data_IF_343086452765
#
_entry.id   IF_343086452765
#
_cell.length_a   1.000
_cell.length_b   1.000
_cell.length_c   1.000
_cell.angle_alpha   90.00
_cell.angle_beta   90.00
_cell.angle_gamma   90.00
#
_symmetry.space_group_name_H-M   'P 1'
#
loop_
_entity.id
_entity.type
_entity.pdbx_description
1 polymer ?
#
# COMPACT_ATOMS: atom_id res chain seq x y z
N UNK A 1 -0.16 -1.27 26.80
CA UNK A 1 1.01 -1.29 26.48
C UNK A 1 1.42 -1.96 25.17
N UNK A 2 1.39 -1.35 24.37
CA UNK A 2 0.98 -1.41 22.82
C UNK A 2 2.51 -1.11 22.17
N UNK A 3 3.50 -1.79 22.12
CA UNK A 3 4.92 -1.40 21.76
C UNK A 3 4.45 -2.09 20.18
N UNK A 4 4.02 -0.88 19.21
CA UNK A 4 3.98 -1.07 18.04
C UNK A 4 5.40 -1.33 17.29
N UNK A 5 5.55 -2.45 16.63
CA UNK A 5 6.63 -2.38 15.97
C UNK A 5 7.08 -1.83 14.65
N UNK A 6 8.12 -0.59 14.86
CA UNK A 6 8.52 -0.18 13.81
C UNK A 6 8.76 -0.89 12.47
N UNK A 7 7.43 -0.76 11.41
CA UNK A 7 8.05 -1.14 10.17
C UNK A 7 7.18 -1.19 9.10
N UNK A 8 6.56 0.59 9.33
CA UNK A 8 6.23 1.34 8.36
C UNK A 8 8.09 1.78 7.93
N UNK A 9 7.64 1.37 6.60
CA UNK A 9 8.97 1.43 5.50
C UNK A 9 10.52 2.50 5.80
N UNK A 10 10.93 2.81 6.73
CA UNK A 10 12.47 2.82 7.38
C UNK A 10 13.13 2.64 6.63
N UNK A 11 13.56 3.60 4.92
CA UNK A 11 14.39 3.16 4.05
C UNK A 11 15.67 3.67 4.66
N UNK A 12 16.68 3.67 5.19
CA UNK A 12 17.76 4.41 5.89
C UNK A 12 18.58 3.52 6.57
N UNK A 13 19.37 2.34 5.96
CA UNK A 13 20.80 2.15 6.44
C UNK A 13 21.13 0.98 5.27
N UNK A 14 21.71 0.76 4.33
CA UNK A 14 22.89 0.15 4.08
C UNK A 14 24.33 1.31 2.80
N UNK A 15 24.90 1.61 3.63
CA UNK A 15 26.29 2.43 2.76
C UNK A 15 27.50 1.88 3.59
N UNK A 16 28.04 0.93 3.50
CA UNK A 16 29.08 0.40 3.77
C UNK A 16 29.66 -0.73 3.58
N UNK A 17 30.64 -0.96 1.99
CA UNK A 17 31.91 -1.63 1.89
C UNK A 17 31.34 -2.31 0.59
N UNK A 18 32.11 -1.58 -0.50
CA UNK A 18 33.14 -2.87 -1.24
C UNK A 18 34.22 -2.22 -1.89
N UNK A 19 35.44 -2.00 -1.66
CA UNK A 19 36.42 -1.76 -2.75
C UNK A 19 37.65 -3.09 -3.33
N UNK A 20 38.29 -2.66 -3.81
CA UNK A 20 39.23 -3.39 -4.59
C UNK A 20 38.54 -4.93 -5.69
N UNK A 21 38.53 -4.67 -6.77
CA UNK A 21 39.42 -5.41 -8.11
C UNK A 21 40.13 -6.70 -7.79
N UNK A 22 39.80 -7.42 -8.81
CA UNK A 22 40.47 -8.75 -9.00
C UNK A 22 39.82 -9.20 -10.27
N UNK A 23 41.07 -8.82 -11.23
CA UNK A 23 40.98 -9.45 -12.83
C UNK A 23 40.89 -11.15 -12.64
N UNK A 24 40.51 -11.46 -13.92
CA UNK A 24 40.54 -13.14 -14.23
C UNK A 24 40.14 -13.40 -15.17
N UNK A 25 40.35 -14.17 -16.04
CA UNK A 25 40.83 -14.42 -17.38
C UNK A 25 39.81 -15.07 -18.32
N UNK A 26 38.99 -14.64 -19.41
CA UNK A 26 38.69 -15.27 -20.71
C UNK A 26 39.27 -16.68 -21.02
N UNK A 27 38.57 -18.14 -20.97
CA UNK A 27 39.22 -19.29 -21.51
C UNK A 27 37.77 -19.57 -22.58
N UNK A 28 37.53 -19.32 -23.70
CA UNK A 28 37.07 -20.19 -24.48
C UNK A 28 37.29 -21.63 -25.03
N UNK A 29 36.00 -22.37 -24.37
CA UNK A 29 36.04 -24.14 -24.65
C UNK A 29 34.76 -24.34 -25.54
N UNK A 30 34.62 -24.55 -26.63
CA UNK A 30 33.16 -25.12 -27.53
C UNK A 30 33.49 -26.36 -27.03
N UNK A 31 32.63 -26.83 -26.56
CA UNK A 31 32.52 -28.46 -26.88
C UNK A 31 30.74 -28.79 -27.33
N UNK A 32 30.10 -29.02 -28.86
CA UNK A 32 28.93 -29.33 -29.24
C UNK A 32 28.83 -31.07 -28.91
N UNK A 33 28.03 -30.85 -27.98
CA UNK A 33 27.10 -32.71 -27.83
C UNK A 33 25.85 -32.65 -28.10
N UNK A 34 25.53 -33.42 -28.90
CA UNK A 34 23.55 -33.06 -29.64
C UNK A 34 23.21 -34.34 -28.30
N UNK A 35 22.14 -33.56 -27.81
CA UNK A 35 20.74 -33.89 -27.23
C UNK A 35 19.74 -33.56 -28.04
N UNK A 36 18.62 -35.12 -28.22
CA UNK A 36 17.89 -34.93 -28.89
C UNK A 36 16.70 -34.14 -28.21
N UNK A 37 16.14 -33.29 -29.02
CA UNK A 37 14.27 -32.54 -28.65
C UNK A 37 13.45 -33.86 -28.38
N UNK A 38 13.29 -34.00 -27.83
CA UNK A 38 11.69 -34.14 -27.46
C UNK A 38 10.84 -33.19 -27.35
N UNK A 39 10.39 -32.81 -28.53
CA UNK A 39 9.28 -31.93 -28.77
C UNK A 39 7.94 -32.76 -28.08
N UNK A 40 8.05 -32.41 -27.03
CA UNK A 40 6.49 -32.93 -25.75
C UNK A 40 5.92 -31.18 -26.41
N UNK A 41 5.18 -31.41 -27.17
CA UNK A 41 4.05 -30.81 -28.05
C UNK A 41 2.84 -31.33 -26.57
N UNK A 42 2.55 -30.81 -25.08
CA UNK A 42 2.32 -30.97 -24.10
C UNK A 42 1.19 -29.68 -24.07
N UNK A 43 0.04 -29.63 -24.86
CA UNK A 43 -1.11 -28.21 -24.79
C UNK A 43 -0.71 -27.48 -23.22
N UNK A 44 0.31 -26.58 -23.10
CA UNK A 44 0.19 -26.13 -21.81
C UNK A 44 -1.49 -25.41 -21.85
N UNK A 45 -1.95 -26.23 -20.89
CA UNK A 45 -3.29 -25.27 -20.04
C UNK A 45 -2.82 -24.42 -19.75
N UNK A 46 -3.32 -23.11 -20.25
CA UNK A 46 -3.53 -21.87 -19.54
C UNK A 46 -4.13 -21.64 -18.36
N UNK A 47 -3.87 -21.87 -17.14
CA UNK A 47 -4.51 -21.84 -16.32
C UNK A 47 -5.19 -20.59 -16.04
N UNK A 48 -6.09 -20.18 -15.94
CA UNK A 48 -6.88 -18.63 -15.55
C UNK A 48 -7.35 -18.39 -14.51
N UNK A 49 -7.07 -16.98 -14.17
CA UNK A 49 -7.15 -16.31 -12.85
C UNK A 49 -8.56 -15.39 -13.24
N UNK A 50 -9.73 -15.32 -12.53
CA UNK A 50 -10.71 -14.20 -12.97
C UNK A 50 -10.56 -13.19 -11.71
N UNK A 51 -10.25 -12.31 -11.96
CA UNK A 51 -10.53 -10.66 -11.27
C UNK A 51 -12.13 -9.97 -11.72
N UNK A 52 -12.88 -9.57 -10.94
CA UNK A 52 -14.03 -8.94 -11.65
C UNK A 52 -14.89 -9.38 -12.68
N UNK A 53 -14.83 -10.30 -13.28
CA UNK A 53 -15.34 -10.95 -14.53
C UNK A 53 -14.42 -11.61 -15.35
N UNK A 54 -13.11 -10.72 -15.20
CA UNK A 54 -12.17 -10.50 -16.48
C UNK A 54 -11.56 -11.32 -16.26
N UNK A 55 -11.05 -12.36 -17.43
CA UNK A 55 -10.05 -13.72 -16.95
C UNK A 55 -8.45 -13.13 -17.60
N UNK A 56 -7.73 -13.78 -16.67
CA UNK A 56 -6.04 -13.80 -16.77
C UNK A 56 -5.56 -14.70 -17.08
N UNK A 57 -4.33 -15.25 -17.59
CA UNK A 57 -3.32 -16.03 -17.60
C UNK A 57 -2.39 -16.19 -16.44
N UNK A 58 -2.57 -17.01 -15.89
CA UNK A 58 -1.33 -17.61 -14.90
C UNK A 58 -0.32 -17.76 -15.17
N UNK A 59 0.79 -17.76 -14.52
CA UNK A 59 2.02 -17.71 -14.79
C UNK A 59 3.23 -18.36 -13.68
N UNK A 60 4.42 -18.70 -13.35
CA UNK A 60 4.92 -18.62 -12.15
C UNK A 60 5.22 -17.57 -11.23
N UNK A 61 4.67 -16.54 -11.31
CA UNK A 61 4.52 -15.18 -10.51
C UNK A 61 3.40 -14.81 -10.01
N UNK A 62 2.40 -15.84 -10.56
CA UNK A 62 1.11 -15.94 -9.80
C UNK A 62 1.27 -16.27 -8.23
N UNK A 63 0.94 -15.47 -7.29
CA UNK A 63 0.60 -16.19 -6.15
C UNK A 63 -0.40 -15.29 -5.48
N UNK A 64 -1.60 -14.57 -6.25
CA UNK A 64 -2.71 -14.11 -5.70
C UNK A 64 -3.28 -15.55 -5.16
N UNK A 65 -4.22 -15.16 -3.76
CA UNK A 65 -5.07 -16.45 -3.56
C UNK A 65 -6.69 -16.24 -3.70
N UNK A 66 -7.03 -16.88 -3.67
CA UNK A 66 -8.63 -17.07 -3.53
C UNK A 66 -9.46 -16.40 -2.64
N UNK A 67 -8.89 -16.20 -1.19
CA UNK A 67 -8.92 -15.07 -0.35
C UNK A 67 -8.80 -14.05 -0.17
N UNK A 68 -7.80 -13.65 -1.42
CA UNK A 68 -7.33 -12.06 -1.68
C UNK A 68 -8.74 -11.48 -3.01
N UNK A 69 -8.35 -12.74 -3.68
CA UNK A 69 -9.53 -12.33 -5.04
C UNK A 69 -10.87 -12.12 -4.08
N UNK A 70 -11.72 -12.64 -3.22
CA UNK A 70 -12.79 -12.48 -2.73
C UNK A 70 -12.89 -11.47 -2.00
N UNK A 71 -11.87 -10.34 -2.05
CA UNK A 71 -11.50 -9.36 -1.49
C UNK A 71 -12.00 -8.12 -2.22
N UNK A 72 -11.56 -8.73 -3.58
CA UNK A 72 -11.51 -7.43 -4.63
C UNK A 72 -13.60 -7.79 -5.02
N UNK A 73 -13.63 -5.82 -5.11
CA UNK A 73 -15.00 -5.67 -5.85
C UNK A 73 -16.20 -5.54 -4.64
N UNK A 74 -15.33 -5.58 -3.12
CA UNK A 74 -16.26 -5.37 -1.65
C UNK A 74 -16.66 -4.06 -1.68
N UNK A 75 -16.26 -3.03 -2.97
CA UNK A 75 -16.61 -1.40 -2.58
C UNK A 75 -16.97 -1.03 -1.42
N UNK A 76 -16.18 -0.57 -0.53
CA UNK A 76 -16.06 -0.07 0.94
C UNK A 76 -16.30 1.19 0.56
N UNK A 77 -15.44 1.62 -0.56
CA UNK A 77 -15.42 3.01 -0.35
C UNK A 77 -17.14 3.63 -1.03
N UNK A 78 -17.46 2.91 -1.48
CA UNK A 78 -18.89 2.95 -2.49
C UNK A 78 -20.62 2.15 -1.62
N UNK A 79 -20.15 2.07 -0.55
CA UNK A 79 -21.18 2.01 0.97
C UNK A 79 -21.59 2.98 1.97
N UNK A 80 -22.45 3.74 1.70
CA UNK A 80 -22.27 5.17 2.25
C UNK A 80 -22.41 5.25 3.28
N UNK A 81 -22.46 4.75 4.62
CA UNK A 81 -22.66 4.09 6.04
C UNK A 81 -21.35 3.32 6.42
N UNK A 82 -20.18 3.37 5.44
CA UNK A 82 -18.93 2.84 6.09
C UNK A 82 -18.16 3.72 6.42
N UNK A 83 -17.20 3.49 7.24
CA UNK A 83 -16.76 4.42 7.88
C UNK A 83 -15.52 5.20 6.88
N UNK A 84 -15.39 4.44 5.70
CA UNK A 84 -13.86 4.70 5.06
C UNK A 84 -14.40 5.20 4.08
N UNK A 85 -16.00 5.02 3.28
CA UNK A 85 -16.63 5.95 2.19
C UNK A 85 -16.92 8.00 3.14
N UNK A 86 -17.50 7.41 4.53
CA UNK A 86 -17.64 8.48 5.22
C UNK A 86 -16.43 9.61 4.97
N UNK A 87 -15.38 8.90 5.39
CA UNK A 87 -13.91 9.07 5.58
C UNK A 87 -13.79 10.19 3.75
N UNK A 88 -13.89 9.07 2.64
CA UNK A 88 -13.44 9.93 1.77
C UNK A 88 -14.65 11.00 1.52
N UNK A 89 -15.83 10.94 1.31
CA UNK A 89 -16.99 11.83 1.13
C UNK A 89 -16.18 13.24 2.15
N UNK A 90 -16.03 13.38 2.86
CA UNK A 90 -15.57 14.22 3.70
C UNK A 90 -14.04 15.09 3.36
N UNK A 91 -13.01 13.87 2.77
CA UNK A 91 -11.70 14.41 2.09
C UNK A 91 -12.13 15.18 0.76
N UNK A 92 -13.10 14.21 -0.22
CA UNK A 92 -13.42 14.78 -1.37
C UNK A 92 -13.84 16.55 -1.30
N UNK A 93 -14.89 16.30 -0.35
CA UNK A 93 -15.53 18.19 0.11
C UNK A 93 -14.07 19.14 0.58
N UNK A 94 -13.10 18.77 0.64
CA UNK A 94 -12.22 19.31 0.68
C UNK A 94 -11.42 20.00 -0.33
N UNK A 95 -11.78 19.54 -1.33
CA UNK A 95 -11.17 19.48 -3.07
C UNK A 95 -12.12 19.99 -4.06
N UNK A 96 -13.27 20.77 -3.60
CA UNK A 96 -14.55 20.55 -4.44
C UNK A 96 -13.66 20.87 -6.42
N UNK A 97 -13.01 21.49 -6.07
CA UNK A 97 -12.18 21.74 -7.50
C UNK A 97 -11.70 20.71 -8.36
N UNK A 98 -11.35 19.50 -7.54
CA UNK A 98 -10.60 18.25 -7.95
C UNK A 98 -11.33 17.50 -8.77
N UNK A 99 -10.87 16.80 -9.90
CA UNK A 99 -11.27 15.67 -10.46
C UNK A 99 -11.50 14.11 -9.60
N UNK A 100 -12.52 13.41 -9.38
CA UNK A 100 -12.56 12.46 -8.28
C UNK A 100 -12.92 11.11 -9.35
N UNK A 101 -11.43 9.74 -8.61
CA UNK A 101 -11.84 8.71 -9.30
C UNK A 101 -11.82 7.81 -8.34
N UNK A 102 -12.67 7.03 -8.18
CA UNK A 102 -13.41 6.24 -7.05
C UNK A 102 -13.53 4.74 -7.54
N UNK A 103 -13.62 4.58 -9.23
CA UNK A 103 -14.18 3.63 -9.53
C UNK A 103 -13.01 2.72 -10.82
N UNK A 104 -11.79 3.14 -10.76
CA UNK A 104 -10.78 2.63 -11.33
C UNK A 104 -10.17 0.77 -11.15
N UNK A 105 -9.99 0.22 -11.75
CA UNK A 105 -9.69 -1.26 -11.78
C UNK A 105 -8.28 -1.27 -10.70
N UNK A 106 -8.69 -1.95 -9.87
CA UNK A 106 -7.74 -2.86 -9.14
C UNK A 106 -6.41 -3.37 -9.95
N UNK A 107 -6.35 -3.96 -10.82
CA UNK A 107 -5.51 -4.67 -11.84
C UNK A 107 -5.05 -3.76 -12.97
N UNK A 108 -3.75 -3.89 -12.57
CA UNK A 108 -2.81 -3.01 -13.27
C UNK A 108 -1.83 -3.67 -13.74
N UNK A 109 -0.79 -3.27 -14.72
CA UNK A 109 0.26 -3.84 -14.90
C UNK A 109 1.24 -3.50 -13.94
N UNK A 110 2.88 -4.03 -14.28
CA UNK A 110 3.55 -4.01 -13.55
C UNK A 110 4.45 -2.72 -14.05
N UNK A 111 4.30 -2.02 -14.87
CA UNK A 111 4.59 -0.66 -16.06
C UNK A 111 3.65 0.29 -15.05
N UNK A 112 2.58 0.28 -14.75
CA UNK A 112 1.46 1.12 -14.18
C UNK A 112 1.77 1.15 -12.81
N UNK A 113 2.29 0.39 -11.86
CA UNK A 113 2.37 0.63 -10.63
C UNK A 113 3.86 0.48 -10.37
N UNK A 114 4.98 0.11 -11.56
CA UNK A 114 6.45 0.84 -10.70
C UNK A 114 6.96 1.18 -11.73
N UNK A 115 7.08 1.09 -12.96
CA UNK A 115 8.30 1.70 -14.13
C UNK A 115 7.70 3.13 -14.32
N UNK A 116 6.58 3.15 -14.55
CA UNK A 116 6.10 4.67 -14.62
C UNK A 116 6.19 5.58 -13.78
N UNK A 117 6.16 5.39 -12.31
CA UNK A 117 6.64 6.40 -11.15
C UNK A 117 8.27 6.25 -10.49
N UNK A 118 9.33 5.29 -11.56
CA UNK A 118 10.76 5.21 -11.25
C UNK A 118 11.16 4.57 -10.31
N UNK A 119 10.22 3.08 -9.88
CA UNK A 119 10.95 2.17 -8.94
C UNK A 119 12.23 1.63 -9.99
N UNK A 120 13.17 1.49 -8.93
CA UNK A 120 13.95 0.50 -9.34
C UNK A 120 13.68 -1.05 -9.70
N UNK A 121 14.19 -1.66 -10.81
CA UNK A 121 13.76 -2.97 -11.67
C UNK A 121 14.52 -3.87 -10.09
N UNK A 122 15.18 -3.92 -8.96
CA UNK A 122 15.55 -4.68 -8.47
C UNK A 122 14.80 -3.72 -7.11
N UNK A 123 14.01 -3.28 -7.12
CA UNK A 123 13.45 -2.45 -5.95
C UNK A 123 12.45 -3.67 -4.83
N UNK A 124 12.53 -3.49 -3.48
CA UNK A 124 11.77 -4.73 -2.90
C UNK A 124 10.35 -4.37 -2.85
N UNK A 125 9.67 -3.46 -3.26
CA UNK A 125 8.20 -3.52 -3.40
C UNK A 125 7.92 -4.35 -4.77
N UNK A 126 8.68 -4.35 -5.46
CA UNK A 126 8.50 -5.71 -6.75
C UNK A 126 8.80 -6.76 -6.47
N UNK A 127 9.20 -7.39 -5.40
CA UNK A 127 9.47 -8.87 -4.89
C UNK A 127 8.11 -9.02 -4.90
N UNK A 128 7.84 -10.54 -5.11
CA UNK A 128 7.01 -11.26 -4.94
C UNK A 128 6.37 -11.73 -3.30
N UNK A 129 7.27 -11.48 -2.59
CA UNK A 129 7.12 -11.57 -0.90
C UNK A 129 6.49 -10.36 -0.63
N UNK A 130 6.29 -9.48 -1.02
CA UNK A 130 5.28 -8.32 -0.91
C UNK A 130 4.24 -7.59 -1.71
N UNK A 131 4.12 -8.50 -3.08
CA UNK A 131 3.34 -7.64 -3.91
C UNK A 131 2.32 -9.17 -4.37
N UNK A 132 0.92 -8.89 -4.95
CA UNK A 132 0.24 -9.96 -5.31
C UNK A 132 0.34 -9.68 -6.97
N UNK A 133 0.43 -10.84 -7.53
CA UNK A 133 1.10 -11.06 -8.83
C UNK A 133 -0.22 -11.74 -9.09
N UNK A 134 -0.95 -11.21 -10.74
CA UNK A 134 -1.86 -11.92 -11.27
C UNK A 134 -0.53 -12.66 -12.24
N UNK A 135 0.28 -12.30 -12.89
CA UNK A 135 1.04 -13.27 -13.41
C UNK A 135 1.93 -12.20 -13.79
N UNK A 136 3.59 -12.23 -14.17
CA UNK A 136 4.45 -11.23 -14.80
C UNK A 136 4.55 -9.77 -14.77
N UNK A 137 3.24 -9.66 -15.35
CA UNK A 137 3.29 -8.17 -16.45
C UNK A 137 2.04 -7.56 -15.37
N UNK A 138 0.86 -8.26 -14.77
CA UNK A 138 0.00 -7.91 -14.48
C UNK A 138 -0.02 -8.48 -12.47
N UNK A 139 -0.89 -7.48 -11.63
CA UNK A 139 -1.13 -7.30 -10.10
C UNK A 139 -1.95 -6.85 -9.90
N UNK A 140 -2.50 -7.07 -8.58
CA UNK A 140 -3.46 -6.20 -8.05
C UNK A 140 -2.58 -4.69 -7.37
N UNK A 141 -2.87 -3.19 -7.87
CA UNK A 141 -2.04 -2.64 -7.58
C UNK A 141 -1.78 -2.25 -5.87
N UNK A 142 -0.12 -1.97 -5.58
CA UNK A 142 -0.08 -1.88 -4.27
C UNK A 142 -0.02 -0.48 -3.90
N UNK A 143 -0.25 0.57 -4.76
CA UNK A 143 -0.90 1.89 -4.31
C UNK A 143 -1.60 2.67 -5.25
N UNK A 144 -2.33 3.97 -4.52
CA UNK A 144 -3.71 4.33 -5.88
C UNK A 144 -2.58 5.11 -6.59
N UNK A 145 -1.46 5.37 -6.65
CA UNK A 145 -0.11 6.25 -7.07
C UNK A 145 0.05 5.57 -8.57
N UNK A 146 -0.63 4.20 -8.79
CA UNK A 146 -0.25 3.63 -9.72
C UNK A 146 -0.99 4.27 -11.58
N UNK A 147 -2.18 5.14 -11.01
CA UNK A 147 -3.04 5.83 -11.99
C UNK A 147 -2.29 7.05 -11.65
N UNK A 148 -1.32 7.79 -11.62
CA UNK A 148 -0.87 8.87 -12.08
C UNK A 148 -0.39 9.58 -13.19
N UNK A 149 0.48 8.56 -13.63
CA UNK A 149 0.82 9.09 -15.03
C UNK A 149 -0.05 8.76 -16.20
N UNK A 150 -1.19 7.75 -16.07
CA UNK A 150 -1.92 7.54 -17.07
C UNK A 150 -3.05 8.81 -16.88
N UNK A 151 -3.46 9.22 -15.50
CA UNK A 151 -4.29 10.32 -15.64
C UNK A 151 -4.14 11.35 -15.99
N UNK A 152 -2.72 12.24 -15.59
CA UNK A 152 -2.19 13.03 -16.32
C UNK A 152 -1.79 13.11 -17.60
N UNK A 153 -1.74 11.70 -18.48
CA UNK A 153 -1.50 11.94 -19.64
C UNK A 153 -3.42 11.79 -20.33
N UNK A 154 -4.10 11.73 -19.78
CA UNK A 154 -5.18 11.76 -20.34
C UNK A 154 -5.86 12.71 -20.42
N UNK A 155 -5.38 13.32 -19.12
CA UNK A 155 -5.68 14.91 -19.40
C UNK A 155 -5.50 16.37 -20.48
N UNK A 156 -3.93 15.44 -20.25
CA UNK A 156 -3.22 16.12 -21.60
C UNK A 156 -3.75 15.62 -22.97
N UNK A 157 -4.21 14.59 -23.45
CA UNK A 157 -4.66 13.66 -24.75
C UNK A 157 -5.66 14.39 -25.09
N UNK A 158 -6.76 14.49 -23.69
CA UNK A 158 -8.17 14.79 -24.29
C UNK A 158 -9.12 13.20 -24.16
N UNK A 159 -8.11 12.03 -23.65
CA UNK A 159 -9.15 10.59 -23.46
C UNK A 159 -10.03 10.73 -22.81
N UNK A 160 -10.94 10.98 -23.51
CA UNK A 160 -12.76 10.85 -23.10
C UNK A 160 -13.33 9.51 -22.37
N UNK A 161 -12.56 8.35 -22.81
CA UNK A 161 -12.88 7.29 -21.82
C UNK A 161 -12.55 7.14 -20.30
N UNK A 162 -11.09 7.16 -20.09
CA UNK A 162 -10.55 7.28 -19.14
C UNK A 162 -11.26 8.44 -18.05
N UNK A 163 -11.47 9.69 -18.56
CA UNK A 163 -11.72 10.68 -17.89
C UNK A 163 -13.51 10.91 -17.51
N UNK A 164 -14.16 10.24 -18.58
CA UNK A 164 -15.58 9.67 -17.83
C UNK A 164 -15.64 9.03 -16.56
N UNK A 165 -14.82 8.67 -16.69
CA UNK A 165 -14.90 7.82 -15.19
C UNK A 165 -15.10 8.66 -13.52
N UNK A 166 -14.69 9.70 -14.12
CA UNK A 166 -14.64 11.23 -13.16
C UNK A 166 -15.99 11.26 -12.76
N UNK A 167 -16.13 11.09 -11.25
CA UNK A 167 -17.82 11.34 -10.45
C UNK A 167 -18.11 12.66 -10.52
N UNK A 168 -17.20 13.65 -10.40
CA UNK A 168 -18.01 14.93 -10.96
C UNK A 168 -17.51 15.34 -11.71
N UNK A 169 -17.51 15.10 -13.53
CA UNK A 169 -18.10 15.60 -14.87
C UNK A 169 -17.09 16.51 -15.22
N UNK A 170 -15.75 16.42 -14.32
CA UNK A 170 -14.19 17.04 -14.60
C UNK A 170 -14.50 18.08 -14.12
N UNK A 171 -14.58 18.50 -12.83
CA UNK A 171 -14.73 19.95 -12.21
C UNK A 171 -12.91 20.68 -12.61
N UNK A 172 -12.25 19.62 -12.46
CA UNK A 172 -10.96 20.01 -13.19
C UNK A 172 -10.63 18.96 -14.35
N UNK A 173 -9.11 19.94 -14.98
CA UNK A 173 -8.73 18.88 -16.55
C UNK A 173 -8.00 17.85 -15.49
N UNK A 174 -7.74 16.40 -15.62
CA UNK A 174 -7.03 15.57 -14.64
C UNK A 174 -5.59 15.65 -15.06
N UNK A 175 -5.05 16.85 -15.61
CA UNK A 175 -3.41 17.09 -16.18
C UNK A 175 -2.91 18.39 -15.15
N UNK A 176 -4.19 18.82 -14.43
CA UNK A 176 -4.26 19.77 -13.18
C UNK A 176 -4.07 19.15 -12.00
N UNK A 177 -5.63 18.31 -11.30
CA UNK A 177 -5.80 18.24 -10.38
C UNK A 177 -6.63 17.04 -10.09
N UNK A 178 -6.33 15.52 -9.56
CA UNK A 178 -7.17 14.98 -9.32
C UNK A 178 -7.09 13.89 -7.99
N UNK A 179 -7.95 13.22 -7.39
CA UNK A 179 -7.86 12.51 -6.37
C UNK A 179 -8.52 11.11 -7.15
N UNK A 180 -7.79 10.06 -6.55
CA UNK A 180 -7.77 8.89 -6.62
C UNK A 180 -8.30 7.82 -5.14
N UNK A 181 -9.26 7.53 -5.09
CA UNK A 181 -9.87 6.41 -3.86
C UNK A 181 -9.83 4.86 -3.80
N UNK A 182 -9.03 4.67 -3.60
CA UNK A 182 -9.13 3.11 -4.21
C UNK A 182 -8.48 1.56 -3.32
N UNK A 183 -8.98 1.30 -3.51
CA UNK A 183 -8.38 -0.18 -2.54
C UNK A 183 -7.41 -0.53 -3.15
N UNK A 184 -6.11 -1.44 -2.48
CA UNK A 184 -4.96 -1.46 -3.13
C UNK A 184 -4.19 -2.82 -1.72
N UNK A 185 -3.53 -3.35 -2.44
CA UNK A 185 -3.62 -4.72 -1.74
C UNK A 185 -1.65 -5.21 -1.70
N UNK A 186 -1.54 -5.54 -0.63
CA UNK A 186 0.27 -5.75 -0.45
C UNK A 186 0.16 -7.46 0.30
N UNK A 187 1.09 -7.60 0.41
CA UNK A 187 1.23 -8.76 1.44
C UNK A 187 2.63 -8.48 2.54
N UNK A 188 1.76 -8.93 3.77
CA UNK A 188 1.85 -7.97 4.54
C UNK A 188 1.77 -9.17 5.99
N UNK A 189 2.50 -8.72 6.99
CA UNK A 189 2.21 -9.17 8.74
C UNK A 189 0.45 -9.05 8.67
N UNK A 190 0.49 -10.08 9.89
CA UNK A 190 -0.74 -9.80 10.50
C UNK A 190 -1.14 -9.16 12.01
N UNK A 191 -1.46 -8.36 12.26
CA UNK A 191 -2.15 -7.98 13.31
C UNK A 191 -3.34 -6.61 12.88
N UNK A 192 -3.07 -5.92 14.49
CA UNK A 192 -4.70 -4.89 14.50
C UNK A 192 -4.73 -3.83 13.32
N UNK A 193 -3.58 -3.31 12.92
CA UNK A 193 -3.14 -2.37 12.01
C UNK A 193 -2.54 -2.69 10.32
N UNK A 194 -2.47 -4.20 10.10
CA UNK A 194 -2.00 -4.67 8.86
C UNK A 194 -3.59 -5.39 8.44
N UNK A 195 -3.83 -5.22 6.96
CA UNK A 195 -4.63 -6.14 6.31
C UNK A 195 -4.21 -6.20 4.93
N UNK A 196 -4.29 -7.00 4.40
CA UNK A 196 -4.02 -7.69 3.09
C UNK A 196 -4.34 -6.58 1.63
N UNK A 197 -5.53 -5.77 2.15
CA UNK A 197 -6.58 -5.30 1.19
C UNK A 197 -6.85 -3.79 2.44
N UNK A 198 -6.29 -2.58 1.58
CA UNK A 198 -6.79 -1.63 2.24
C UNK A 198 -7.01 -0.51 1.84
N UNK A 199 -7.24 0.86 1.85
CA UNK A 199 -7.54 1.54 0.96
C UNK A 199 -6.37 2.87 0.98
N UNK A 200 -6.68 3.24 -0.02
CA UNK A 200 -5.67 4.61 -0.43
C UNK A 200 -6.25 5.84 -0.91
N UNK A 201 -6.06 7.31 -0.71
CA UNK A 201 -6.26 8.30 -1.17
C UNK A 201 -4.86 9.18 -1.74
N UNK A 202 -5.41 9.09 -2.99
CA UNK A 202 -3.87 9.70 -3.63
C UNK A 202 -4.69 11.26 -3.69
N UNK A 203 -3.64 11.82 -3.78
CA UNK A 203 -3.88 13.57 -4.17
C UNK A 203 -2.72 14.14 -5.50
N UNK A 204 -2.43 14.60 -6.35
CA UNK A 204 -2.33 15.04 -7.29
C UNK A 204 -2.82 16.58 -7.65
N UNK A 205 -1.45 17.92 -7.83
CA UNK A 205 -1.96 19.31 -8.30
C UNK A 205 -0.62 19.66 -8.61
N UNK A 206 -1.09 19.59 -9.88
CA UNK A 206 0.23 20.77 -11.12
C UNK A 206 -0.08 22.25 -11.24
N UNK A 207 0.71 22.72 -11.72
CA UNK A 207 0.59 24.28 -11.49
C UNK A 207 1.41 24.36 -13.19
N UNK A 208 1.21 25.65 -13.86
CA UNK A 208 2.03 25.85 -15.49
C UNK A 208 2.98 26.42 -14.86
N UNK A 209 4.00 25.84 -15.00
CA UNK A 209 5.56 26.31 -14.89
C UNK A 209 5.68 27.82 -14.99
N UNK A 210 5.42 28.45 -15.83
CA UNK A 210 4.95 29.53 -16.62
C UNK A 210 4.56 30.49 -15.20
N UNK A 211 3.11 30.18 -14.84
CA UNK A 211 2.77 30.92 -13.43
C UNK A 211 3.37 30.91 -12.57
N UNK A 212 3.82 29.83 -12.08
CA UNK A 212 4.61 29.95 -10.65
C UNK A 212 6.01 30.70 -10.88
N UNK A 213 6.58 30.34 -11.69
CA UNK A 213 7.60 32.03 -12.50
C UNK A 213 7.46 33.10 -12.04
N UNK A 214 5.89 33.36 -12.65
CA UNK A 214 5.21 35.09 -12.55
C UNK A 214 5.31 35.53 -11.51
N UNK A 215 4.36 34.22 -10.16
CA UNK A 215 4.16 34.22 -8.99
C UNK A 215 5.18 34.95 -8.34
N UNK A 216 6.26 34.06 -8.33
CA UNK A 216 7.45 34.02 -7.54
C UNK A 216 8.36 35.53 -8.04
N UNK A 217 7.96 35.28 -8.80
CA UNK A 217 8.55 37.01 -9.45
C UNK A 217 8.12 38.06 -8.89
N UNK A 218 6.83 38.20 -9.08
CA UNK A 218 6.08 39.28 -8.15
C UNK A 218 5.28 39.49 -6.58
N UNK A 219 6.27 38.18 -5.93
CA UNK A 219 6.05 38.47 -4.32
C UNK A 219 7.45 38.33 -3.43
N UNK A 220 8.60 37.85 -4.79
CA UNK A 220 9.52 37.90 -3.78
C UNK A 220 9.42 36.58 -2.72
N UNK A 221 10.89 35.90 -2.80
CA UNK A 221 10.71 34.60 -1.69
C UNK A 221 10.67 35.22 -0.28
N UNK A 222 9.48 35.58 0.50
CA UNK A 222 9.59 36.07 2.20
C UNK A 222 9.00 34.94 2.81
N UNK A 223 9.61 34.48 4.22
CA UNK A 223 9.18 33.76 4.64
C UNK A 223 9.80 32.14 4.75
N UNK A 224 10.32 31.50 3.41
CA UNK A 224 10.59 30.44 3.68
C UNK A 224 11.22 29.47 5.12
N UNK A 225 10.43 28.67 5.20
CA UNK A 225 10.23 27.45 6.32
C UNK A 225 10.76 26.30 5.56
N UNK A 226 10.21 25.78 4.68
CA UNK A 226 10.97 24.64 4.03
C UNK A 226 12.40 24.53 3.75
N UNK A 227 13.47 23.43 4.57
CA UNK A 227 14.95 23.23 4.00
C UNK A 227 15.02 22.55 3.37
N UNK A 228 15.80 22.33 2.45
CA UNK A 228 16.17 21.00 1.80
C UNK A 228 17.79 20.24 2.29
N UNK A 229 17.76 19.12 1.87
CA UNK A 229 19.17 18.34 2.87
C UNK A 229 19.70 17.35 1.90
N UNK A 230 20.57 16.93 1.58
CA UNK A 230 21.19 15.62 1.17
C UNK A 230 20.23 14.86 0.87
N UNK A 231 19.72 14.35 2.60
CA UNK A 231 18.92 13.20 2.35
C UNK A 231 17.74 13.28 2.33
N UNK A 232 16.99 14.71 1.72
CA UNK A 232 15.76 15.09 0.53
C UNK A 232 16.15 16.04 -0.20
N UNK A 233 16.88 15.53 -1.39
CA UNK A 233 17.79 16.59 -2.76
C UNK A 233 16.35 17.24 -3.39
N UNK A 234 16.95 18.33 -3.69
CA UNK A 234 15.72 19.06 -5.31
C UNK A 234 16.19 17.90 -6.23
N UNK A 235 15.29 17.86 -7.20
CA UNK A 235 15.42 17.57 -8.62
C UNK A 235 16.41 18.69 -9.42
N UNK A 236 17.42 17.90 -10.11
CA UNK A 236 17.68 19.01 -11.12
C UNK A 236 17.49 19.80 -11.92
N UNK A 237 15.81 19.90 -12.49
CA UNK A 237 15.05 19.91 -13.37
C UNK A 237 14.32 21.59 -12.57
N UNK A 238 14.40 21.31 -11.55
CA UNK A 238 13.74 22.42 -10.39
C UNK A 238 14.62 23.88 -9.89
N UNK A 239 14.15 24.85 -10.12
CA UNK A 239 15.04 25.29 -8.89
C UNK A 239 14.74 25.49 -7.42
N UNK A 240 15.50 26.18 -6.66
CA UNK A 240 14.69 25.90 -5.56
C UNK A 240 13.87 26.94 -5.40
N UNK A 241 13.31 27.67 -5.80
CA UNK A 241 12.53 28.88 -5.73
C UNK A 241 11.22 27.60 -6.09
N UNK A 242 11.18 27.25 -7.06
CA UNK A 242 10.04 26.23 -7.68
C UNK A 242 9.56 24.98 -6.48
N UNK A 243 10.86 24.85 -6.18
CA UNK A 243 10.47 23.91 -4.94
C UNK A 243 10.18 24.06 -3.55
N UNK A 244 10.27 25.28 -3.05
CA UNK A 244 10.00 25.73 -1.76
C UNK A 244 8.87 26.27 -2.38
N UNK A 245 8.26 26.73 -3.43
CA UNK A 245 6.65 26.99 -3.62
C UNK A 245 5.82 26.17 -3.37
N UNK A 246 6.27 24.69 -4.71
CA UNK A 246 5.35 23.84 -4.27
C UNK A 246 5.46 22.87 -2.75
N UNK A 247 6.66 22.96 -2.06
CA UNK A 247 6.37 22.19 -0.61
C UNK A 247 5.71 22.78 0.03
N UNK A 248 5.49 24.31 0.16
CA UNK A 248 4.98 25.41 0.99
C UNK A 248 2.86 25.50 0.31
N UNK A 249 2.63 25.12 -0.80
CA UNK A 249 1.62 25.00 -1.36
C UNK A 249 1.04 23.59 -0.82
N UNK A 250 2.00 22.03 -1.08
CA UNK A 250 1.21 21.00 -0.66
C UNK A 250 0.99 21.11 0.74
N UNK A 251 2.00 21.50 1.82
CA UNK A 251 2.53 21.44 3.28
C UNK A 251 0.71 21.76 3.50
N UNK A 252 0.82 23.09 3.01
CA UNK A 252 -0.60 24.23 3.65
C UNK A 252 -1.78 23.51 3.16
N UNK A 253 -1.96 23.21 1.81
CA UNK A 253 -2.75 22.15 1.40
C UNK A 253 -3.26 20.85 2.55
N UNK A 254 -2.48 20.25 2.73
CA UNK A 254 -2.61 19.07 3.32
C UNK A 254 -3.17 19.69 4.99
N UNK A 255 -2.04 20.50 5.55
CA UNK A 255 -2.44 20.90 6.98
C UNK A 255 -3.87 20.97 7.26
N UNK A 256 -4.71 21.73 6.07
CA UNK A 256 -5.80 22.49 6.30
C UNK A 256 -6.56 21.18 5.76
N UNK A 257 -6.64 20.36 5.12
CA UNK A 257 -6.90 18.95 5.21
C UNK A 257 -7.28 18.38 6.37
N UNK A 258 -6.22 18.29 6.80
CA UNK A 258 -6.25 17.08 8.05
C UNK A 258 -6.65 17.70 9.07
N UNK A 259 -6.20 19.15 9.35
CA UNK A 259 -7.18 20.48 10.57
C UNK A 259 -8.44 20.07 10.10
N UNK A 260 -8.90 20.19 8.83
CA UNK A 260 -10.55 20.24 8.29
C UNK A 260 -11.29 18.68 9.01
N UNK A 261 -10.76 17.82 8.81
CA UNK A 261 -10.80 16.25 9.27
C UNK A 261 -11.08 16.25 10.49
N UNK A 262 -9.75 15.95 10.99
CA UNK A 262 -10.08 15.88 12.70
C UNK A 262 -10.74 16.73 13.88
N UNK A 263 -10.73 18.07 13.25
CA UNK A 263 -11.62 19.22 13.92
C UNK A 263 -12.53 18.56 14.23
N UNK A 264 -13.55 17.53 13.47
CA UNK A 264 -14.75 16.51 13.40
C UNK A 264 -14.68 15.20 14.51
N UNK A 265 -13.44 15.18 14.79
CA UNK A 265 -13.00 14.16 15.62
C UNK A 265 -13.51 14.69 17.28
N UNK A 266 -13.71 13.74 17.82
CA UNK A 266 -13.92 13.71 19.28
C UNK A 266 -12.95 14.38 20.22
N UNK A 267 -13.06 15.58 20.74
CA UNK A 267 -11.65 16.27 21.13
C UNK A 267 -10.72 16.94 20.32
N UNK A 268 -11.55 17.18 18.91
CA UNK A 268 -10.49 18.08 18.24
C UNK A 268 -10.57 19.60 18.35
N UNK A 269 -10.77 19.93 18.97
CA UNK A 269 -11.24 21.63 19.42
C UNK A 269 -9.54 22.26 19.75
N UNK A 270 -8.37 20.91 20.54
CA UNK A 270 -7.11 21.53 21.26
C UNK A 270 -6.42 21.78 19.37
N UNK A 271 -6.88 21.13 18.87
CA UNK A 271 -6.17 20.92 17.59
C UNK A 271 -5.06 19.98 17.35
N UNK A 272 -4.60 19.27 16.17
CA UNK A 272 -3.75 17.76 16.64
C UNK A 272 -2.29 18.58 16.15
N UNK A 273 -1.48 17.87 16.77
CA UNK A 273 -0.05 18.10 16.32
C UNK A 273 0.14 17.76 15.18
N UNK A 274 0.75 18.18 14.11
CA UNK A 274 1.27 17.86 13.17
C UNK A 274 2.77 17.99 12.93
N UNK A 275 3.81 17.05 12.24
CA UNK A 275 4.78 16.81 12.04
C UNK A 275 4.81 16.61 10.57
N UNK A 276 6.17 17.00 10.22
CA UNK A 276 7.01 16.68 8.76
C UNK A 276 7.79 15.82 8.87
N UNK A 277 8.28 14.36 8.74
CA UNK A 277 9.34 14.15 8.45
C UNK A 277 10.15 13.65 6.97
N UNK A 278 11.19 14.21 6.80
CA UNK A 278 11.94 13.93 5.14
C UNK A 278 11.76 12.39 4.76
N UNK A 279 11.15 12.05 3.69
CA UNK A 279 10.82 10.87 3.16
C UNK A 279 11.87 10.52 1.59
N UNK A 280 11.59 9.27 1.40
CA UNK A 280 11.73 9.01 0.30
C UNK A 280 11.05 7.78 -0.43
N UNK A 281 10.60 8.35 -1.70
CA UNK A 281 9.82 8.16 -2.93
C UNK A 281 10.27 7.68 -4.47
N UNK A 282 10.26 6.72 -5.01
CA UNK A 282 10.91 6.86 -6.57
C UNK A 282 10.51 7.46 -7.37
N UNK A 283 9.45 8.56 -6.71
CA UNK A 283 8.34 9.18 -7.87
C UNK A 283 8.21 10.71 -7.36
N UNK A 284 9.01 10.95 -6.01
CA UNK A 284 8.93 12.02 -5.37
C UNK A 284 10.08 12.89 -5.08
N UNK A 285 10.39 14.15 -5.14
CA UNK A 285 11.82 14.81 -4.31
C UNK A 285 11.75 16.09 -4.68
N UNK A 286 12.42 16.45 -3.83
CA UNK A 286 11.68 16.24 -2.23
C UNK A 286 10.62 15.61 -1.53
N UNK A 287 10.96 15.08 -0.95
CA UNK A 287 9.48 13.90 -0.03
C UNK A 287 9.43 13.81 1.25
N UNK A 288 8.61 14.26 1.95
CA UNK A 288 8.07 13.98 3.16
C UNK A 288 6.96 13.00 3.25
N UNK A 289 6.97 12.80 4.60
CA UNK A 289 6.01 11.93 5.50
C UNK A 289 5.23 12.51 6.38
N UNK A 290 4.11 12.85 6.60
CA UNK A 290 3.26 13.42 7.54
C UNK A 290 2.77 12.40 8.70
N UNK A 291 2.98 13.29 9.81
CA UNK A 291 2.44 12.46 11.26
C UNK A 291 1.76 13.35 12.25
N UNK A 292 0.80 12.31 12.47
CA UNK A 292 -0.42 13.23 13.39
C UNK A 292 0.20 12.70 15.25
N UNK A 293 0.04 13.67 15.78
CA UNK A 293 -0.28 12.96 17.16
C UNK A 293 -1.34 12.62 17.91
N UNK A 294 -1.22 11.15 17.97
CA UNK A 294 -2.63 10.76 18.35
C UNK A 294 -2.51 9.60 19.73
N UNK A 295 -2.94 10.12 20.74
CA UNK A 295 -2.73 9.16 22.07
C UNK A 295 -1.39 8.84 22.57
N UNK A 296 -1.03 10.09 22.29
CA UNK A 296 1.05 10.10 22.96
C UNK A 296 1.78 9.56 21.58
N UNK A 297 0.96 8.91 20.41
CA UNK A 297 2.49 8.37 19.55
C UNK A 297 2.54 9.69 18.29
N UNK A 298 3.40 9.32 17.83
CA UNK A 298 3.15 9.97 16.26
C UNK A 298 3.05 8.61 15.20
N UNK A 299 1.75 8.83 14.47
CA UNK A 299 1.29 8.40 13.54
C UNK A 299 1.62 8.94 12.46
N UNK A 300 2.54 8.47 11.05
CA UNK A 300 2.44 8.57 9.70
C UNK A 300 0.90 8.38 8.87
N UNK A 301 0.28 9.64 8.43
CA UNK A 301 -0.82 9.23 8.19
C UNK A 301 -1.07 9.57 6.00
N UNK A 302 0.54 9.67 6.15
CA UNK A 302 0.87 9.97 4.35
C UNK A 302 2.27 10.13 4.19
N UNK A 303 2.75 9.51 2.63
CA UNK A 303 3.56 9.91 2.30
C UNK A 303 3.25 11.37 0.87
N UNK A 304 3.88 11.78 0.38
CA UNK A 304 4.08 12.91 -0.04
C UNK A 304 5.33 13.61 -0.51
N UNK A 305 5.41 14.31 -1.89
CA UNK A 305 6.34 15.07 -2.23
C UNK A 305 5.64 15.53 -3.61
N UNK A 306 7.28 16.43 -4.19
CA UNK A 306 7.45 17.20 -5.48
C UNK A 306 7.15 16.22 -6.47
N UNK A 307 6.37 16.10 -7.23
CA UNK A 307 6.59 15.00 -8.24
C UNK A 307 7.70 15.31 -9.27
N UNK A 308 8.23 13.73 -9.84
CA UNK A 308 9.33 14.20 -10.47
C UNK A 308 9.54 14.40 -12.12
N UNK A 309 9.92 15.78 -12.87
CA UNK A 309 9.85 15.85 -13.43
C UNK A 309 9.39 14.97 -14.48
N UNK A 310 10.16 13.60 -14.52
CA UNK A 310 10.62 12.57 -15.34
C UNK A 310 9.29 12.14 -15.86
N UNK A 311 7.82 11.83 -14.16
CA UNK A 311 6.53 11.91 -15.05
C UNK A 311 5.49 12.52 -15.70
N UNK A 312 5.64 13.90 -15.45
CA UNK A 312 5.77 15.18 -16.20
C UNK A 312 5.41 15.14 -17.50
N UNK A 313 6.81 14.65 -17.71
CA UNK A 313 7.62 14.72 -19.25
C UNK A 313 6.87 13.67 -20.36
N UNK A 314 6.94 12.24 -19.22
CA UNK A 314 6.24 10.84 -20.04
C UNK A 314 4.36 10.85 -20.20
N UNK A 315 3.80 11.93 -19.41
CA UNK A 315 2.59 12.38 -19.57
C UNK A 315 2.12 13.39 -20.67
N UNK A 316 3.23 14.04 -20.80
CA UNK A 316 3.21 14.97 -22.11
C UNK A 316 3.02 16.24 -21.95
N UNK A 317 3.52 16.43 -20.84
CA UNK A 317 2.76 17.82 -20.10
C UNK A 317 4.03 18.39 -19.22
N UNK A 318 5.31 18.49 -20.00
CA UNK A 318 6.49 18.90 -19.59
C UNK A 318 6.61 19.90 -18.84
N UNK A 319 5.81 20.90 -19.22
CA UNK A 319 5.49 22.42 -19.25
C UNK A 319 5.31 22.75 -17.43
N UNK A 320 4.46 21.64 -16.53
CA UNK A 320 3.70 21.51 -15.84
C UNK A 320 4.94 21.35 -14.83
N UNK A 321 4.85 21.52 -13.45
CA UNK A 321 5.98 20.83 -12.21
C UNK A 321 4.04 21.10 -10.94
N UNK A 322 4.53 20.20 -9.89
CA UNK A 322 3.26 19.55 -9.08
C UNK A 322 3.70 18.74 -7.92
N UNK A 323 2.52 18.55 -7.02
CA UNK A 323 3.51 18.23 -5.95
C UNK A 323 1.90 16.60 -6.06
N UNK A 324 2.55 15.50 -5.03
CA UNK A 324 1.35 14.40 -5.23
C UNK A 324 1.61 13.97 -3.39
N UNK A 325 0.34 13.52 -2.78
CA UNK A 325 0.44 13.10 -1.53
C UNK A 325 -0.30 11.34 -1.68
N UNK A 326 -0.07 10.49 -0.44
CA UNK A 326 -1.07 9.46 -0.64
C UNK A 326 -1.10 9.23 0.48
N UNK A 327 -2.40 9.11 1.43
CA UNK A 327 -2.83 8.72 2.71
C UNK A 327 -3.49 7.79 3.17
N UNK A 328 -3.43 6.60 3.98
CA UNK A 328 -4.18 5.63 4.21
C UNK A 328 -5.20 5.77 4.77
N UNK A 329 -6.50 5.27 4.48
CA UNK A 329 -7.87 5.82 4.60
C UNK A 329 -8.37 4.69 6.04
N UNK A 330 -7.80 4.00 6.29
CA UNK A 330 -7.96 2.81 7.19
C UNK A 330 -7.28 3.66 8.58
N UNK A 331 -6.08 4.44 8.66
CA UNK A 331 -5.09 4.44 9.53
C UNK A 331 -6.03 5.81 9.85
N UNK A 332 -6.44 6.34 9.33
CA UNK A 332 -7.20 7.98 9.41
C UNK A 332 -8.52 7.69 10.29
N UNK A 333 -9.16 6.86 9.67
CA UNK A 333 -10.39 6.30 9.94
C UNK A 333 -10.43 5.71 11.31
N UNK A 334 -9.54 4.89 11.46
CA UNK A 334 -9.12 4.09 12.94
C UNK A 334 -9.08 5.61 14.04
N UNK A 335 -8.41 6.65 13.75
CA UNK A 335 -8.43 7.44 14.49
C UNK A 335 -9.89 8.53 14.85
N UNK A 336 -10.51 8.92 13.66
CA UNK A 336 -11.39 9.27 13.15
C UNK A 336 -12.41 8.77 14.17
N UNK A 337 -12.74 7.62 13.85
CA UNK A 337 -13.90 6.64 14.22
C UNK A 337 -13.71 5.79 15.36
N UNK A 338 -12.16 5.57 15.96
CA UNK A 338 -11.83 4.83 17.45
C UNK A 338 -11.69 3.53 17.05
N UNK A 339 -11.94 3.00 15.86
CA UNK A 339 -12.05 1.83 15.16
C UNK A 339 -10.39 0.83 16.22
N UNK A 340 -10.49 0.33 16.63
CA UNK A 340 -9.16 -0.66 17.59
C UNK A 340 -8.59 -1.25 16.44
N UNK A 341 -9.01 -2.10 15.56
CA UNK A 341 -8.59 -3.01 14.56
C UNK A 341 -9.09 -2.81 12.94
N UNK A 342 -8.46 -3.07 12.56
CA UNK A 342 -9.05 -2.83 10.88
C UNK A 342 -9.83 -4.23 10.46
N UNK A 343 -9.66 -4.91 11.03
CA UNK A 343 -10.94 -6.03 9.94
C UNK A 343 -12.09 -6.05 10.42
N UNK A 344 -12.96 -5.03 11.87
CA UNK A 344 -13.67 -4.73 11.57
C UNK A 344 -14.18 -3.61 10.34
N UNK A 345 -13.47 -3.33 9.70
CA UNK A 345 -13.65 -2.13 8.09
C UNK A 345 -14.13 -3.38 7.02
N UNK A 346 -14.07 -4.41 7.20
CA UNK A 346 -14.03 -5.80 6.37
C UNK A 346 -15.17 -6.57 6.97
N UNK A 347 -16.08 -6.66 8.48
CA UNK A 347 -16.76 -6.99 9.10
C UNK A 347 -18.26 -7.27 7.93
N UNK A 348 -19.17 -7.89 8.15
CA UNK A 348 -19.94 -8.29 7.74
C UNK A 348 -21.43 -8.34 8.55
N UNK A 349 -20.60 -7.86 10.30
CA UNK A 349 -21.57 -7.43 11.26
C UNK A 349 -22.60 -6.28 11.53
N UNK A 350 -24.03 -6.38 11.28
CA UNK A 350 -24.93 -5.43 11.28
C UNK A 350 -24.48 -4.39 12.12
N UNK A 351 -24.37 -4.67 13.47
CA UNK A 351 -23.66 -4.34 14.45
C UNK A 351 -22.82 -3.04 14.73
N UNK A 352 -21.40 -3.70 13.69
CA UNK A 352 -20.51 -2.43 13.14
C UNK A 352 -21.13 -1.44 12.39
N UNK A 353 -21.86 -1.59 10.99
CA UNK A 353 -22.77 -0.50 10.08
C UNK A 353 -23.47 0.08 10.58
N UNK A 354 -24.48 -0.51 11.23
CA UNK A 354 -25.53 0.58 12.37
C UNK A 354 -24.71 1.28 12.83
N UNK A 355 -23.26 1.64 13.90
CA UNK A 355 -23.03 2.77 14.52
C UNK A 355 -22.46 4.09 13.55
N UNK A 356 -22.08 3.93 12.32
CA UNK A 356 -22.17 4.78 10.85
C UNK A 356 -23.21 5.32 10.14
N UNK A 357 -23.79 6.61 9.90
CA UNK A 357 -24.22 6.69 9.23
C UNK A 357 -23.69 8.38 8.09
N UNK A 358 -23.78 8.35 6.84
CA UNK A 358 -23.61 9.34 6.15
C UNK A 358 -23.65 10.52 6.46
N UNK A 359 -21.94 11.40 6.34
CA UNK A 359 -22.28 12.77 6.94
C UNK A 359 -21.59 12.91 8.33
N UNK A 360 -21.61 12.01 9.13
CA UNK A 360 -21.60 12.20 10.51
C UNK A 360 -20.26 10.89 11.15
N UNK A 361 -19.69 11.80 12.17
CA UNK A 361 -18.65 11.25 12.78
C UNK A 361 -19.51 10.73 14.03
N UNK A 362 -19.07 9.39 14.38
CA UNK A 362 -19.52 8.69 15.32
C UNK A 362 -18.03 7.86 15.75
N UNK A 363 -17.90 7.97 17.28
CA UNK A 363 -17.15 7.29 17.77
C UNK A 363 -17.55 5.42 17.75
N UNK A 364 -16.77 4.44 17.69
CA UNK A 364 -17.27 3.15 17.54
C UNK A 364 -17.31 2.73 18.85
N UNK A 365 -18.55 2.40 18.92
CA UNK A 365 -18.51 1.47 20.84
C UNK A 365 -18.26 0.20 20.37
N UNK A 366 -17.04 -0.38 21.25
CA UNK A 366 -16.66 -1.78 21.02
C UNK A 366 -17.95 -2.93 21.47
N UNK A 367 -18.24 -3.95 20.72
CA UNK A 367 -19.11 -4.77 21.15
C UNK A 367 -18.66 -6.08 22.22
N UNK A 368 -18.97 -6.71 23.36
CA UNK A 368 -18.12 -7.19 23.85
C UNK A 368 -17.30 -8.52 23.34
N UNK A 369 -16.45 -8.09 23.27
CA UNK A 369 -15.12 -9.19 23.25
C UNK A 369 -15.12 -10.89 23.95
N UNK A 370 -14.92 -11.87 23.36
CA UNK A 370 -14.36 -13.14 23.81
C UNK A 370 -12.96 -12.89 23.97
N UNK A 371 -12.48 -13.83 25.17
CA UNK A 371 -11.32 -14.09 25.46
C UNK A 371 -10.21 -14.36 24.07
N UNK A 372 -9.58 -14.15 23.79
CA UNK A 372 -8.67 -15.15 22.14
C UNK A 372 -8.06 -16.07 22.91
N UNK A 373 -7.94 -16.49 21.69
CA UNK A 373 -7.47 -18.10 21.62
C UNK A 373 -6.33 -18.65 21.26
N UNK A 374 -5.37 -18.93 21.81
CA UNK A 374 -3.35 -18.86 21.10
C UNK A 374 -3.14 -20.15 20.81
N UNK A 375 -2.58 -20.56 19.84
CA UNK A 375 -1.89 -21.69 19.38
C UNK A 375 -0.57 -21.79 18.93
N UNK A 376 0.21 -22.54 19.06
CA UNK A 376 2.17 -22.10 18.73
C UNK A 376 1.71 -23.68 17.93
N UNK A 377 2.73 -22.93 16.85
CA UNK A 377 3.20 -24.33 15.63
C UNK A 377 4.50 -23.51 15.18
N UNK A 378 5.28 -25.29 15.66
CA UNK A 378 6.57 -24.69 15.46
C UNK A 378 7.08 -25.94 14.28
N UNK A 379 7.66 -25.40 13.32
CA UNK A 379 8.19 -26.46 12.07
C UNK A 379 9.38 -26.01 11.24
N UNK A 380 9.84 -26.70 11.30
CA UNK A 380 11.08 -26.81 10.45
C UNK A 380 11.11 -26.45 9.28
N UNK A 381 12.02 -25.42 8.27
CA UNK A 381 11.72 -24.73 7.26
C UNK A 381 12.82 -25.80 6.19
N UNK A 382 11.91 -25.51 4.96
CA UNK A 382 12.35 -26.74 4.18
C UNK A 382 13.87 -26.28 3.71
N UNK A 383 14.21 -27.08 3.25
CA UNK A 383 15.98 -26.86 2.59
C UNK A 383 15.79 -26.66 1.06
N UNK A 384 14.81 -27.07 0.58
CA UNK A 384 14.60 -27.38 -1.02
C UNK A 384 13.76 -26.27 -1.54
N UNK A 385 13.60 -25.47 -0.83
CA UNK A 385 12.55 -24.20 -1.08
C UNK A 385 12.78 -23.00 -0.59
N UNK A 386 12.89 -21.33 -1.03
CA UNK A 386 12.99 -20.54 0.01
C UNK A 386 11.62 -20.39 0.49
N UNK A 387 11.52 -20.14 2.17
CA UNK A 387 10.96 -19.41 2.82
C UNK A 387 10.35 -18.24 2.81
N UNK A 388 9.23 -17.38 2.70
CA UNK A 388 9.17 -16.23 3.03
C UNK A 388 7.53 -15.91 4.27
N UNK A 389 8.02 -14.98 4.76
CA UNK A 389 7.07 -15.30 6.42
C UNK A 389 5.50 -14.56 6.02
N UNK A 390 5.42 -13.84 4.69
CA UNK A 390 4.36 -13.35 4.16
C UNK A 390 3.57 -14.93 3.34
N UNK A 391 4.09 -15.56 2.92
CA UNK A 391 3.89 -17.17 2.30
C UNK A 391 3.08 -17.80 3.90
N UNK A 392 3.57 -17.50 5.05
CA UNK A 392 2.37 -18.03 6.23
C UNK A 392 1.39 -17.21 6.48
N UNK A 393 1.58 -15.88 6.29
CA UNK A 393 0.43 -15.09 6.52
C UNK A 393 -0.79 -15.21 5.69
N UNK A 394 0.04 -15.37 4.20
CA UNK A 394 -1.03 -16.31 3.18
C UNK A 394 -2.13 -17.20 3.30
N UNK A 395 -1.47 -18.06 3.66
CA UNK A 395 -1.80 -19.40 4.21
C UNK A 395 -2.60 -19.52 5.25
N UNK A 396 -2.25 -18.31 6.50
CA UNK A 396 -3.36 -17.93 7.74
C UNK A 396 -4.77 -17.42 7.19
N UNK A 397 -4.80 -16.14 6.23
CA UNK A 397 -5.78 -15.85 5.73
C UNK A 397 -6.24 -16.77 5.25
N UNK A 398 -5.63 -17.80 4.08
CA UNK A 398 -6.65 -18.61 3.34
C UNK A 398 -7.21 -19.93 4.04
N UNK A 399 -6.79 -20.03 5.50
CA UNK A 399 -7.47 -20.93 6.06
C UNK A 399 -8.22 -20.81 7.12
N UNK A 400 -8.20 -19.55 7.82
CA UNK A 400 -8.55 -18.81 8.45
C UNK A 400 -9.41 -17.60 8.65
N UNK A 401 -8.97 -17.19 7.45
CA UNK A 401 -9.88 -15.49 7.65
C UNK A 401 -9.69 -14.97 8.24
N UNK A 402 -10.73 -13.85 8.82
CA UNK A 402 -10.87 -12.55 9.91
C UNK A 402 -10.35 -13.27 11.28
N UNK A 403 -10.63 -14.23 11.24
CA UNK A 403 -10.71 -15.03 12.56
C UNK A 403 -9.38 -14.82 13.82
N UNK A 404 -8.01 -14.70 12.93
CA UNK A 404 -7.12 -14.32 12.74
C UNK A 404 -6.79 -12.96 13.58
N UNK A 405 -6.46 -12.62 14.80
CA UNK A 405 -6.35 -11.55 14.88
C UNK A 405 -4.78 -11.05 15.07
N UNK A 406 -3.87 -12.02 14.80
CA UNK A 406 -2.41 -11.67 15.07
C UNK A 406 -1.65 -12.85 15.19
N UNK A 407 -0.39 -12.68 14.60
CA UNK A 407 0.65 -13.77 14.58
C UNK A 407 2.17 -12.91 15.03
N UNK A 408 2.54 -14.15 15.76
CA UNK A 408 3.75 -13.43 16.61
C UNK A 408 4.89 -14.23 16.81
N UNK A 409 6.25 -14.15 15.27
CA UNK A 409 7.47 -15.29 15.87
C UNK A 409 7.73 -14.42 16.77
N UNK A 410 7.66 -16.26 18.14
CA UNK A 410 8.15 -15.88 19.22
C UNK A 410 9.10 -16.95 19.70
N UNK A 411 10.12 -17.85 18.90
CA UNK A 411 10.94 -18.48 18.98
C UNK A 411 11.62 -19.07 17.14
N UNK A 412 13.23 -18.51 17.56
CA UNK A 412 13.77 -18.95 16.02
C UNK A 412 15.18 -19.75 16.10
N UNK A 413 15.69 -20.88 16.02
CA UNK A 413 16.84 -21.48 16.00
C UNK A 413 17.43 -22.12 15.07
N UNK A 414 18.62 -22.87 15.13
CA UNK A 414 18.94 -23.21 13.93
C UNK A 414 20.15 -24.01 14.89
N UNK A 415 19.04 -25.75 14.42
CA UNK A 415 20.12 -26.79 14.66
C UNK A 415 21.73 -26.80 14.71
N UNK A 416 22.10 -27.44 15.57
CA UNK A 416 23.54 -26.91 15.58
C UNK A 416 24.20 -28.23 14.51
N UNK A 417 23.95 -29.56 14.80
CA UNK A 417 24.28 -30.52 13.96
C UNK A 417 24.02 -30.73 12.28
N UNK A 418 22.27 -30.51 12.37
CA UNK A 418 21.84 -30.83 11.01
C UNK A 418 21.69 -29.24 10.34
N UNK A 419 22.27 -27.94 10.88
CA UNK A 419 22.27 -26.73 10.26
C UNK A 419 20.36 -26.68 9.99
N UNK A 420 19.25 -27.31 10.08
CA UNK A 420 18.17 -26.79 10.22
C UNK A 420 17.56 -25.71 10.70
N UNK A 421 17.00 -24.75 10.06
CA UNK A 421 16.27 -24.02 10.74
C UNK A 421 14.80 -24.00 11.15
N UNK A 422 14.27 -24.14 12.06
CA UNK A 422 13.20 -23.86 12.99
C UNK A 422 12.55 -22.68 13.44
N UNK A 423 11.39 -22.43 12.97
CA UNK A 423 10.71 -21.65 13.82
C UNK A 423 9.64 -21.86 14.73
N UNK A 424 9.08 -21.01 15.71
CA UNK A 424 7.40 -20.82 16.43
C UNK A 424 6.59 -19.92 16.11
N UNK A 425 5.77 -19.75 15.76
CA UNK A 425 4.69 -18.94 15.59
C UNK A 425 3.42 -18.81 16.13
N UNK A 426 3.43 -17.66 17.70
CA UNK A 426 1.74 -18.05 18.29
C UNK A 426 0.99 -17.43 17.02
N UNK A 427 0.14 -17.85 17.02
CA UNK A 427 -1.11 -17.68 16.36
C UNK A 427 -2.79 -17.33 17.23
N UNK A 428 -3.04 -15.97 17.41
CA UNK A 428 -4.03 -15.19 18.32
C UNK A 428 -5.28 -15.54 17.65
N UNK A 429 -6.16 -16.58 17.60
CA UNK A 429 -7.50 -16.51 17.10
C UNK A 429 -8.67 -15.54 17.96
N UNK A 430 -9.10 -14.45 17.20
CA UNK A 430 -10.16 -14.03 18.02
C UNK A 430 -11.07 -13.09 17.30
N UNK A 431 -12.48 -14.02 16.50
CA UNK A 431 -13.46 -13.28 16.01
C UNK A 431 -14.01 -11.59 16.83
N UNK A 432 -14.21 -10.95 15.60
CA UNK A 432 -14.22 -9.53 16.11
C UNK A 432 -16.47 -9.35 15.91
N UNK A 433 -17.18 -10.25 15.60
CA UNK A 433 -18.11 -10.66 15.56
C UNK A 433 -19.35 -11.43 16.44
N UNK A 434 -18.45 -12.74 16.75
CA UNK A 434 -18.94 -13.72 17.50
C UNK A 434 -18.06 -14.43 18.47
N UNK A 435 -18.59 -15.80 19.35
CA UNK A 435 -18.16 -16.54 20.00
C UNK A 435 -17.68 -17.37 18.81
N UNK A 436 -16.36 -17.69 19.41
CA UNK A 436 -15.67 -19.07 18.90
C UNK A 436 -15.45 -19.89 19.66
N UNK A 437 -15.24 -21.40 19.37
CA UNK A 437 -15.31 -22.52 20.11
C UNK A 437 -13.60 -22.69 20.60
N UNK A 438 -13.31 -23.63 21.76
CA UNK A 438 -11.82 -24.14 21.63
C UNK A 438 -11.81 -25.23 20.28
N UNK A 439 -13.36 -26.51 20.39
CA UNK A 439 -13.38 -27.01 19.51
C UNK A 439 -13.09 -26.47 18.12
N UNK A 440 -14.17 -24.90 17.80
CA UNK A 440 -13.67 -24.96 16.38
C UNK A 440 -12.46 -24.35 16.10
N UNK A 441 -11.34 -23.20 16.64
CA UNK A 441 -10.34 -23.26 16.29
C UNK A 441 -9.57 -24.14 16.51
N UNK A 442 -9.18 -25.68 17.23
CA UNK A 442 -8.95 -27.04 16.90
C UNK A 442 -8.72 -27.62 15.70
N UNK A 443 -10.25 -27.19 15.49
CA UNK A 443 -10.51 -27.96 13.99
C UNK A 443 -9.83 -26.87 12.92
N UNK A 444 -9.98 -25.82 12.85
CA UNK A 444 -9.10 -24.69 11.73
C UNK A 444 -7.33 -24.75 12.34
N UNK A 445 -6.77 -24.69 13.12
CA UNK A 445 -5.60 -25.00 13.70
C UNK A 445 -5.34 -26.46 13.09
N UNK A 446 -5.68 -27.44 13.11
CA UNK A 446 -5.28 -28.97 12.41
C UNK A 446 -5.46 -28.38 10.86
N UNK A 447 -6.41 -27.73 10.40
CA UNK A 447 -6.51 -27.53 8.83
C UNK A 447 -5.35 -26.62 8.20
N UNK A 448 -5.21 -25.54 9.30
CA UNK A 448 -3.74 -24.49 8.98
C UNK A 448 -2.41 -25.97 9.09
N UNK A 449 -2.49 -26.02 10.05
CA UNK A 449 -1.05 -27.57 9.76
C UNK A 449 -0.93 -28.46 8.42
N UNK A 450 -2.11 -28.75 8.16
CA UNK A 450 -1.98 -29.53 7.63
C UNK A 450 -1.99 -28.66 6.18
N UNK A 451 -2.18 -27.87 5.48
CA UNK A 451 -1.90 -26.69 4.71
C UNK A 451 -0.12 -26.24 4.60
N UNK A 452 -0.03 -25.97 5.85
CA UNK A 452 1.58 -25.45 5.86
C UNK A 452 2.23 -26.77 5.37
N UNK A 453 2.30 -27.98 5.81
CA UNK A 453 2.68 -28.88 5.54
C UNK A 453 2.83 -29.34 3.75
N UNK A 454 1.42 -29.13 3.23
CA UNK A 454 1.14 -29.30 1.82
C UNK A 454 1.74 -28.25 0.83
N UNK A 455 1.33 -26.96 1.45
CA UNK A 455 1.88 -26.19 0.64
C UNK A 455 3.21 -25.47 0.78
N UNK A 456 3.75 -24.95 1.94
CA UNK A 456 4.74 -24.53 1.88
C UNK A 456 6.15 -25.86 2.38
N UNK A 457 5.29 -26.90 2.55
CA UNK A 457 6.97 -28.19 2.50
C UNK A 457 7.42 -27.69 3.95
N UNK A 458 6.90 -27.32 5.04
CA UNK A 458 7.78 -27.43 6.03
C UNK A 458 7.33 -29.05 6.36
N UNK A 459 8.46 -28.99 7.91
CA UNK A 459 7.80 -30.14 8.83
C UNK A 459 7.59 -29.87 9.83
N UNK A 460 6.12 -30.08 10.30
CA UNK A 460 5.97 -29.59 12.04
C UNK A 460 6.75 -30.42 12.58
N UNK A 461 7.01 -29.87 14.00
CA UNK A 461 7.55 -30.03 15.33
C UNK A 461 6.97 -29.81 16.77
#
# INVERSE_FOLDING_TARGET
>A
MLSCGRRAWRIGDIARQQGRSGMGWLILATAAAGRRMYTSTGERTTNKLSVLGTAYSTDEWTNTTSAILQKTGRGLLHQPSHPLAILKELIFQQFPDYAYYDSLSPVVTTQQNFDSLGFPGNHPGRAKSDTYYINEDTLLRTHTSAHQLQLLKAGSSGDNELLAQARNGHAAPANERFLVAADVYRRDEIDASHYPVFHQMEGVCTFARSEVNEQLHQTGMTGQTTTFSDSNPLQIEHTAAEATFLAEDMKRTMNNMVAAILARADGGQDGFPVRWIDGSFPFTSPSWEMEVLFRGEWLEICGCGITKQSIMSNAGVPQRIGWAFGFGLERLAMLLFGVPDIRLFWSHDPRFAAQFSPGNISKFKPFSRHPPCTKDVSFWIPHSAPFHENDLMDLLRENAGDLIEGTQLIDSFTHPTSGRMSRCYRITYCSMDRNVTNDEINAIQDRVRAAMVAQLGVTLR
#
